data_IF_523363660044
#
_entry.id   IF_523363660044
#
_cell.length_a   1.000
_cell.length_b   1.000
_cell.length_c   1.000
_cell.angle_alpha   90.00
_cell.angle_beta   90.00
_cell.angle_gamma   90.00
#
_symmetry.space_group_name_H-M   'P 1'
#
loop_
_entity.id
_entity.type
_entity.pdbx_description
1 polymer ?
#
# COMPACT_ATOMS: atom_id res chain seq x y z
N UNK A 1 5.97 52.64 -6.46
CA UNK A 1 4.69 51.30 -6.80
C UNK A 1 5.54 49.88 -6.52
N UNK A 2 5.35 49.49 -5.40
CA UNK A 2 5.96 48.56 -4.73
C UNK A 2 5.74 47.10 -5.21
N UNK A 3 6.02 46.30 -6.38
CA UNK A 3 5.58 45.54 -6.65
C UNK A 3 5.84 43.62 -5.48
N UNK A 4 4.48 43.77 -5.35
CA UNK A 4 4.02 42.26 -3.82
C UNK A 4 4.28 40.87 -4.82
N UNK A 5 5.15 40.42 -4.20
CA UNK A 5 5.39 39.31 -4.77
C UNK A 5 4.33 38.19 -4.18
N UNK A 6 3.59 38.15 -5.17
CA UNK A 6 2.23 37.38 -3.83
C UNK A 6 3.36 35.50 -4.21
N UNK A 7 3.05 35.05 -3.58
CA UNK A 7 3.71 33.62 -3.21
C UNK A 7 2.73 32.49 -3.56
N UNK A 8 2.60 31.84 -4.47
CA UNK A 8 1.14 30.56 -4.95
C UNK A 8 0.65 29.91 -3.74
N UNK A 9 -0.48 30.75 -3.60
CA UNK A 9 -1.76 30.09 -2.41
C UNK A 9 -1.67 28.46 -2.73
N UNK A 10 -1.16 27.28 -1.69
CA UNK A 10 -1.03 26.01 -1.98
C UNK A 10 -1.21 25.31 -2.91
N UNK A 11 -0.48 24.39 -3.34
CA UNK A 11 -0.45 23.22 -4.18
C UNK A 11 -2.09 22.74 -4.14
N UNK A 12 -2.56 22.76 -5.27
CA UNK A 12 -4.07 21.97 -5.32
C UNK A 12 -3.75 20.81 -4.83
N UNK A 13 -4.42 20.07 -3.56
CA UNK A 13 -4.36 18.72 -3.32
C UNK A 13 -4.49 18.02 -4.63
N UNK A 14 -3.21 17.57 -5.43
CA UNK A 14 -4.01 16.27 -6.54
C UNK A 14 -4.42 14.86 -6.08
N UNK A 15 -5.38 14.05 -6.36
CA UNK A 15 -5.68 13.20 -5.47
C UNK A 15 -4.65 12.50 -5.66
N UNK A 16 -4.52 11.48 -5.08
CA UNK A 16 -3.02 10.77 -5.19
C UNK A 16 -2.85 8.93 -5.43
N UNK A 17 -2.81 7.88 -6.15
CA UNK A 17 -2.67 6.71 -6.08
C UNK A 17 -1.40 6.85 -4.85
N UNK A 18 -1.73 5.13 -4.86
CA UNK A 18 -0.59 4.35 -4.09
C UNK A 18 0.21 3.33 -4.45
N UNK A 19 1.45 3.23 -4.76
CA UNK A 19 2.37 1.85 -4.98
C UNK A 19 3.13 1.24 -4.48
N UNK A 20 2.80 0.01 -3.91
CA UNK A 20 3.82 -0.82 -3.49
C UNK A 20 4.52 -1.78 -4.15
N UNK A 21 6.00 -1.24 -3.77
CA UNK A 21 7.12 -1.73 -4.49
C UNK A 21 7.38 -2.88 -3.44
N UNK A 22 7.33 -4.32 -4.32
CA UNK A 22 7.53 -5.45 -3.20
C UNK A 22 9.19 -6.06 -3.92
N UNK A 23 9.91 -5.41 -2.98
CA UNK A 23 11.46 -6.06 -3.62
C UNK A 23 12.21 -7.40 -3.88
N UNK A 24 11.34 -8.00 -2.89
CA UNK A 24 11.92 -9.49 -2.51
C UNK A 24 11.05 -10.69 -2.55
N UNK A 25 11.13 -11.75 -2.70
CA UNK A 25 10.50 -12.51 -2.70
C UNK A 25 9.76 -12.72 -1.55
N UNK A 26 10.44 -12.75 -0.28
CA UNK A 26 10.24 -12.98 1.40
C UNK A 26 8.50 -11.74 1.32
N UNK A 27 8.91 -10.47 0.71
CA UNK A 27 7.96 -8.84 0.35
C UNK A 27 6.46 -9.76 -0.18
N UNK A 28 6.63 -10.41 -1.24
CA UNK A 28 5.73 -11.34 -2.03
C UNK A 28 4.88 -11.97 -1.19
N UNK A 29 5.75 -13.09 -0.50
CA UNK A 29 4.89 -14.13 0.44
C UNK A 29 4.41 -13.83 1.07
N UNK A 30 4.73 -12.46 2.07
CA UNK A 30 4.31 -11.50 2.99
C UNK A 30 3.12 -11.12 2.92
N UNK A 31 2.99 -10.05 1.67
CA UNK A 31 1.64 -9.77 1.32
C UNK A 31 0.72 -10.81 1.02
N UNK A 32 1.14 -11.82 0.42
CA UNK A 32 0.10 -12.91 -0.05
C UNK A 32 -0.44 -13.73 1.58
N UNK A 33 0.46 -14.01 2.05
CA UNK A 33 0.30 -14.41 3.96
C UNK A 33 -0.93 -13.00 4.29
N UNK A 34 -0.89 -12.21 4.36
CA UNK A 34 -1.83 -11.36 4.84
C UNK A 34 -3.13 -10.95 3.86
N UNK A 35 -3.22 -11.05 2.92
CA UNK A 35 -4.02 -10.88 2.18
C UNK A 35 -4.97 -12.53 2.17
N UNK A 36 -4.38 -13.61 2.55
CA UNK A 36 -5.09 -15.09 2.74
C UNK A 36 -5.40 -15.01 3.90
N UNK A 37 -4.90 -14.85 5.13
CA UNK A 37 -5.24 -14.75 6.47
C UNK A 37 -6.11 -13.82 7.09
N UNK A 38 -6.40 -12.64 6.62
CA UNK A 38 -7.16 -12.15 6.81
C UNK A 38 -9.02 -12.22 6.14
N UNK A 39 -9.37 -12.94 7.55
CA UNK A 39 -10.92 -13.63 7.53
C UNK A 39 -11.82 -12.58 6.95
N UNK A 40 -11.92 -12.63 5.33
CA UNK A 40 -13.51 -12.73 4.67
C UNK A 40 -13.75 -13.99 4.32
N UNK A 41 -14.66 -14.24 5.85
CA UNK A 41 -15.43 -15.60 5.76
C UNK A 41 -15.77 -16.02 4.80
N UNK A 42 -16.73 -15.42 3.72
CA UNK A 42 -17.26 -15.02 2.65
C UNK A 42 -16.76 -14.93 1.76
N UNK A 43 -15.72 -15.03 1.62
CA UNK A 43 -14.90 -15.63 0.06
C UNK A 43 -14.07 -16.43 0.01
N UNK A 44 -13.94 -17.55 -1.04
CA UNK A 44 -13.39 -18.61 -0.92
C UNK A 44 -12.30 -18.26 -1.79
N UNK A 45 -12.01 -16.77 -2.09
CA UNK A 45 -11.00 -16.52 -3.14
C UNK A 45 -9.59 -16.68 -1.91
N UNK A 46 -8.61 -17.44 -2.95
CA UNK A 46 -7.43 -17.34 -2.51
C UNK A 46 -6.58 -16.27 -3.70
N UNK A 47 -5.72 -15.73 -2.97
CA UNK A 47 -4.98 -14.73 -3.67
C UNK A 47 -3.61 -15.05 -4.15
N UNK A 48 -3.38 -15.18 -5.33
CA UNK A 48 -1.69 -15.84 -5.69
C UNK A 48 -1.10 -14.82 -6.43
N UNK A 49 0.10 -14.96 -6.53
CA UNK A 49 1.34 -13.93 -6.90
C UNK A 49 0.72 -13.03 -8.03
N UNK A 50 -0.16 -14.24 -8.83
CA UNK A 50 -0.26 -13.53 -10.32
C UNK A 50 -1.63 -12.41 -9.94
N UNK A 51 -2.16 -12.44 -9.37
CA UNK A 51 -3.75 -11.15 -8.89
C UNK A 51 -2.75 -10.18 -8.42
N UNK A 52 -1.52 -9.82 -7.47
CA UNK A 52 -1.04 -8.34 -7.07
C UNK A 52 -0.94 -7.54 -8.03
N UNK A 53 -1.05 -7.89 -9.24
CA UNK A 53 -0.71 -6.70 -10.66
C UNK A 53 -1.92 -6.24 -10.30
N UNK A 54 -3.23 -6.96 -10.21
CA UNK A 54 -4.58 -6.03 -10.28
C UNK A 54 -5.24 -6.30 -9.38
N UNK A 55 -4.47 -6.07 -7.76
CA UNK A 55 -5.41 -5.90 -6.63
C UNK A 55 -5.15 -3.94 -6.40
N UNK A 56 -6.45 -3.60 -6.19
CA UNK A 56 -5.84 -2.26 -5.91
C UNK A 56 -4.91 -2.21 -4.30
N UNK A 57 -4.20 -1.08 -4.49
CA UNK A 57 -2.94 -1.23 -3.62
C UNK A 57 -3.72 -0.26 -2.50
N UNK A 58 -4.85 0.41 -1.86
CA UNK A 58 -5.56 0.39 -0.92
C UNK A 58 -5.97 -1.03 -0.38
N UNK A 59 -6.65 -1.60 -1.26
CA UNK A 59 -7.19 -2.84 -0.42
C UNK A 59 -6.16 -3.99 0.27
N UNK A 60 -4.85 -4.03 -0.47
CA UNK A 60 -3.94 -4.43 -0.02
C UNK A 60 -2.92 -3.82 1.18
N UNK A 61 -3.24 -2.73 1.36
CA UNK A 61 -3.04 -1.49 2.62
C UNK A 61 -3.78 -1.92 3.85
N UNK A 62 -4.95 -2.20 3.58
CA UNK A 62 -5.46 -2.38 4.85
C UNK A 62 -5.61 -3.94 5.03
N UNK A 63 -5.51 -4.69 3.88
CA UNK A 63 -5.22 -6.15 4.80
C UNK A 63 -3.95 -6.34 5.38
N UNK A 64 -2.55 -5.73 5.00
CA UNK A 64 -1.49 -5.22 5.69
C UNK A 64 -1.49 -4.59 6.82
N UNK A 65 -2.49 -3.87 7.50
CA UNK A 65 -3.21 -3.46 8.39
C UNK A 65 -3.95 -4.28 9.60
N UNK A 66 -4.88 -4.98 9.51
CA UNK A 66 -5.73 -6.20 9.78
C UNK A 66 -4.45 -7.04 10.36
N UNK A 67 -3.71 -7.45 9.33
CA UNK A 67 -2.40 -8.50 9.80
C UNK A 67 -1.49 -7.84 10.73
N UNK A 68 -1.18 -6.47 10.86
CA UNK A 68 -0.70 -5.73 12.10
C UNK A 68 -1.16 -6.05 13.51
N UNK A 69 -2.73 -6.01 13.13
CA UNK A 69 -3.83 -6.63 14.56
C UNK A 69 -3.58 -7.64 15.13
N UNK A 70 -3.52 -8.35 14.18
CA UNK A 70 -3.74 -9.79 14.52
C UNK A 70 -2.53 -10.40 15.23
N UNK A 71 -2.67 -11.09 16.51
CA UNK A 71 -2.07 -11.41 17.39
C UNK A 71 -0.75 -12.70 16.63
N UNK A 72 -1.18 -13.47 15.66
CA UNK A 72 -0.78 -14.64 15.38
C UNK A 72 0.80 -14.63 14.23
N UNK A 73 0.94 -13.56 14.33
CA UNK A 73 2.18 -13.34 13.25
C UNK A 73 3.74 -12.98 14.68
N UNK A 74 5.00 -13.82 14.14
CA UNK A 74 6.07 -13.33 14.42
C UNK A 74 6.21 -12.05 15.01
N UNK A 75 7.16 -11.68 15.67
CA UNK A 75 7.87 -10.36 15.61
C UNK A 75 8.46 -9.58 14.74
N UNK A 76 9.70 -10.56 13.79
CA UNK A 76 10.18 -10.87 12.40
C UNK A 76 9.07 -10.33 11.37
N UNK A 77 7.95 -10.56 11.20
CA UNK A 77 7.27 -10.95 10.42
C UNK A 77 6.51 -9.37 10.39
N UNK A 78 6.08 -9.26 11.68
CA UNK A 78 5.00 -7.50 11.98
C UNK A 78 6.61 -6.57 11.54
N UNK A 79 7.86 -6.49 11.92
CA UNK A 79 9.10 -5.92 11.52
C UNK A 79 8.69 -5.62 9.84
N UNK A 80 8.70 -7.02 9.62
CA UNK A 80 8.70 -6.79 8.10
C UNK A 80 7.38 -6.37 7.22
N UNK A 81 6.42 -6.84 7.77
CA UNK A 81 5.06 -5.90 7.21
C UNK A 81 4.86 -4.25 7.57
N UNK A 82 5.77 -4.02 8.97
CA UNK A 82 5.71 -2.62 8.94
C UNK A 82 7.09 -1.73 7.78
N UNK A 83 7.78 -2.50 7.39
CA UNK A 83 8.95 -2.28 6.44
C UNK A 83 8.00 -1.95 4.93
N UNK A 84 7.43 -3.00 4.60
CA UNK A 84 6.79 -3.04 3.90
C UNK A 84 5.56 -1.63 3.38
N UNK A 85 4.88 -1.62 4.08
CA UNK A 85 4.52 -0.39 4.47
C UNK A 85 4.87 1.12 4.72
N UNK A 86 6.05 1.29 5.24
CA UNK A 86 6.50 2.60 5.17
C UNK A 86 7.59 2.95 3.85
N UNK A 87 7.40 1.70 2.98
CA UNK A 87 7.89 1.61 1.32
C UNK A 87 7.00 1.90 0.88
N UNK A 88 5.84 1.91 0.75
CA UNK A 88 4.61 2.48 -0.11
C UNK A 88 4.92 4.04 -0.78
N UNK A 89 4.64 4.44 -1.89
CA UNK A 89 5.21 5.34 -2.43
C UNK A 89 3.50 6.28 -2.78
N UNK A 90 3.50 7.38 -2.44
CA UNK A 90 2.51 8.38 -3.18
C UNK A 90 2.10 8.87 -4.40
N UNK A 91 1.69 7.62 -5.25
CA UNK A 91 1.84 8.53 -6.76
C UNK A 91 0.84 9.88 -7.22
N UNK A 92 1.17 10.69 -7.47
CA UNK A 92 -0.14 11.41 -7.61
C UNK A 92 -0.67 11.21 -9.40
N UNK A 93 -1.84 11.69 -9.49
CA UNK A 93 -2.73 10.71 -10.29
C UNK A 93 -2.04 11.39 -11.59
N UNK A 94 -1.74 12.40 -12.13
CA UNK A 94 -0.96 12.89 -12.86
C UNK A 94 -0.01 12.10 -13.81
N UNK A 95 0.85 11.06 -12.76
CA UNK A 95 1.99 10.52 -13.10
C UNK A 95 1.58 9.34 -13.55
N UNK A 96 0.03 8.60 -13.23
CA UNK A 96 -0.55 7.27 -13.83
C UNK A 96 -0.95 7.51 -15.61
N UNK A 97 -1.14 8.98 -16.13
CA UNK A 97 -1.88 9.14 -17.39
C UNK A 97 -0.71 9.28 -18.83
N UNK A 98 0.80 8.93 -18.02
CA UNK A 98 1.68 9.36 -19.05
C UNK A 98 1.97 8.33 -19.82
#
# INVERSE_FOLDING_TARGET
MSNILKFPTKRKWEPTGYRINLYTEEDIYLVLLCLNISDDLDDPKRWVRKDLRTLEPEFVIDKLNECLDNQALSEKTYKNIRRIMNSIEVVPLSALYN
#
